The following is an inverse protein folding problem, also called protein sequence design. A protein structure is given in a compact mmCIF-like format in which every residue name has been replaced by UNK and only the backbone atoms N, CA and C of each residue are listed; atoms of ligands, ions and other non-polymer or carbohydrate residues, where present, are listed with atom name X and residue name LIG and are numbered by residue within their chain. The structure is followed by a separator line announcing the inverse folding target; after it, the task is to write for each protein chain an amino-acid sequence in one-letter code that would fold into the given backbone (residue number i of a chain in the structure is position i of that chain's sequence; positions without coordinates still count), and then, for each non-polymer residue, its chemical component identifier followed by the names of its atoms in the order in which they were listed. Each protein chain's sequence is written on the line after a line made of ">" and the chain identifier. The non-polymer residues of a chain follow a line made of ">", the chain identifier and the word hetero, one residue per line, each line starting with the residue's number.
data_IF_832581651383
#
_entry.id   IF_832581651383
#
_cell.length_a   1.000
_cell.length_b   1.000
_cell.length_c   1.000
_cell.angle_alpha   90.00
_cell.angle_beta   90.00
_cell.angle_gamma   90.00
#
_symmetry.space_group_name_H-M   'P 1'
#
loop_
_entity.id
_entity.type
_entity.pdbx_description
1 polymer ?
#
# COMPACT_ATOMS: atom_id res chain seq x y z
N UNK A 1 10.48 -50.55 -76.18
CA UNK A 1 9.37 -49.47 -76.81
C UNK A 1 7.96 -49.90 -75.97
N UNK A 2 7.71 -48.47 -75.98
CA UNK A 2 7.84 -47.60 -74.96
C UNK A 2 6.74 -47.28 -73.66
N UNK A 3 6.69 -46.61 -72.28
CA UNK A 3 5.78 -45.94 -71.64
C UNK A 3 5.17 -46.28 -70.34
N UNK A 4 6.02 -46.39 -69.37
CA UNK A 4 5.11 -45.39 -68.45
C UNK A 4 3.56 -45.07 -68.11
N UNK A 5 3.47 -44.85 -66.49
CA UNK A 5 2.71 -44.61 -65.57
C UNK A 5 1.47 -45.37 -65.29
N UNK A 6 0.69 -44.53 -64.09
CA UNK A 6 1.49 -43.73 -62.74
C UNK A 6 0.25 -44.22 -61.51
N UNK A 7 0.71 -44.15 -60.20
CA UNK A 7 0.32 -43.87 -59.35
C UNK A 7 -1.34 -43.85 -59.32
N UNK A 8 -2.18 -44.56 -57.90
CA UNK A 8 -2.72 -43.65 -56.80
C UNK A 8 -2.86 -44.70 -55.71
N UNK A 9 -2.42 -44.56 -54.30
CA UNK A 9 -2.38 -44.78 -52.95
C UNK A 9 -3.74 -43.89 -52.45
N UNK A 10 -5.22 -44.07 -52.26
CA UNK A 10 -5.35 -43.55 -51.50
C UNK A 10 -5.46 -43.44 -50.01
N UNK A 11 -4.88 -43.00 -49.31
CA UNK A 11 -4.73 -42.97 -47.82
C UNK A 11 -6.38 -42.37 -46.79
N UNK A 12 -6.47 -43.10 -46.15
CA UNK A 12 -7.87 -42.75 -45.58
C UNK A 12 -7.47 -41.79 -43.97
N UNK A 13 -7.55 -40.90 -44.23
CA UNK A 13 -7.96 -40.01 -43.17
C UNK A 13 -8.13 -39.71 -41.85
N UNK A 14 -7.71 -39.92 -40.89
CA UNK A 14 -8.69 -40.15 -39.59
C UNK A 14 -9.28 -38.65 -39.27
N UNK A 15 -9.65 -38.31 -39.01
CA UNK A 15 -9.82 -36.71 -38.24
C UNK A 15 -9.88 -36.91 -36.68
N UNK A 16 -8.91 -37.12 -36.49
CA UNK A 16 -8.42 -36.88 -34.92
C UNK A 16 -9.06 -35.45 -34.19
N UNK A 17 -10.41 -35.20 -33.58
CA UNK A 17 -11.34 -34.21 -33.10
C UNK A 17 -10.04 -33.99 -31.36
N UNK A 18 -9.10 -32.71 -31.65
CA UNK A 18 -8.54 -32.01 -30.40
C UNK A 18 -9.62 -31.48 -29.61
N UNK A 19 -10.36 -31.92 -28.71
CA UNK A 19 -10.85 -31.32 -27.54
C UNK A 19 -9.88 -30.57 -26.68
N UNK A 20 -9.65 -29.65 -27.12
CA UNK A 20 -9.45 -28.00 -26.40
C UNK A 20 -10.17 -27.87 -25.38
N UNK A 21 -9.51 -28.67 -23.94
CA UNK A 21 -10.15 -28.39 -22.96
C UNK A 21 -9.19 -26.45 -22.69
N UNK A 22 -9.86 -25.53 -22.86
CA UNK A 22 -9.69 -24.44 -22.53
C UNK A 22 -9.39 -24.41 -20.88
N UNK A 23 -8.27 -24.70 -20.62
CA UNK A 23 -7.95 -24.70 -18.96
C UNK A 23 -8.40 -22.66 -18.90
N UNK A 24 -9.23 -22.62 -18.22
CA UNK A 24 -9.50 -21.11 -17.83
C UNK A 24 -8.85 -21.28 -17.00
N UNK A 25 -7.39 -20.29 -17.07
CA UNK A 25 -6.65 -19.62 -16.30
C UNK A 25 -7.16 -18.25 -16.15
N UNK A 26 -8.02 -18.48 -14.74
CA UNK A 26 -8.52 -17.19 -14.17
C UNK A 26 -7.24 -16.28 -13.81
N UNK A 27 -6.73 -15.46 -13.76
CA UNK A 27 -6.03 -13.99 -13.47
C UNK A 27 -6.37 -14.30 -11.77
N UNK A 28 -5.67 -14.87 -10.96
CA UNK A 28 -5.46 -14.70 -9.60
C UNK A 28 -5.15 -13.68 -9.78
N UNK A 29 -6.11 -12.52 -9.31
CA UNK A 29 -6.14 -11.65 -8.42
C UNK A 29 -4.95 -10.93 -7.85
N UNK A 30 -3.76 -10.71 -8.01
CA UNK A 30 -2.55 -10.70 -7.06
C UNK A 30 -2.91 -9.84 -5.74
N UNK A 31 -2.95 -9.98 -5.08
CA UNK A 31 -3.63 -8.94 -3.81
C UNK A 31 -1.96 -8.30 -3.49
N UNK A 32 -1.93 -7.08 -3.49
CA UNK A 32 -0.76 -6.39 -3.60
C UNK A 32 -0.01 -6.21 -1.97
N UNK A 33 1.23 -6.21 -2.50
CA UNK A 33 2.08 -6.52 -0.66
C UNK A 33 1.44 -5.74 0.45
N UNK A 34 1.58 -4.56 0.10
CA UNK A 34 0.94 -3.75 1.16
C UNK A 34 -0.57 -3.11 0.53
N UNK A 35 -1.18 -2.84 1.42
CA UNK A 35 -2.42 -2.02 1.41
C UNK A 35 -3.07 -1.19 2.36
N UNK A 36 -3.92 -0.51 2.49
CA UNK A 36 -4.99 0.36 3.52
C UNK A 36 -6.03 -1.09 3.65
N UNK A 37 -5.87 -1.38 5.04
CA UNK A 37 -7.15 -2.75 5.48
C UNK A 37 -7.99 -2.09 6.44
N UNK A 38 -8.01 -1.04 6.99
CA UNK A 38 -8.90 -0.34 7.44
C UNK A 38 -8.78 1.39 7.82
N UNK A 39 -9.78 1.75 7.57
CA UNK A 39 -9.94 3.63 8.12
C UNK A 39 -10.67 4.18 8.48
N UNK A 40 -10.50 4.49 10.34
CA UNK A 40 -11.66 4.57 10.95
C UNK A 40 -11.67 6.00 11.12
N UNK A 41 -12.23 7.10 10.94
CA UNK A 41 -11.89 8.89 10.79
C UNK A 41 -12.99 9.03 11.11
N UNK A 42 -13.24 10.59 11.94
CA UNK A 42 -14.41 11.06 12.98
C UNK A 42 -15.88 11.60 11.12
N UNK A 43 -16.76 11.16 11.42
CA UNK A 43 -17.79 11.95 11.00
C UNK A 43 -18.66 13.28 11.55
N UNK A 44 -18.13 13.09 13.26
CA UNK A 44 -18.25 14.04 14.19
C UNK A 44 -17.70 13.99 15.18
N UNK A 45 -17.05 14.79 16.08
CA UNK A 45 -16.73 14.82 17.71
C UNK A 45 -15.59 13.92 18.16
N UNK A 46 -14.62 12.83 16.81
CA UNK A 46 -13.03 12.31 17.13
C UNK A 46 -12.75 13.45 16.66
N UNK A 47 -11.19 13.30 17.33
CA UNK A 47 -10.05 14.10 16.95
C UNK A 47 -9.47 13.21 16.47
N UNK A 48 -9.31 12.07 15.60
CA UNK A 48 -8.53 10.76 15.38
C UNK A 48 -9.11 10.13 14.28
N UNK A 49 -8.38 10.40 13.02
CA UNK A 49 -8.37 9.47 12.21
C UNK A 49 -7.21 8.26 11.88
N UNK A 50 -7.84 6.59 12.12
CA UNK A 50 -6.77 5.80 12.31
C UNK A 50 -6.64 5.10 11.07
N UNK A 51 -5.92 4.88 9.79
CA UNK A 51 -5.05 4.00 9.32
C UNK A 51 -4.83 2.63 9.41
N UNK A 52 -5.27 1.50 9.37
CA UNK A 52 -4.58 0.43 9.09
C UNK A 52 -3.79 0.35 8.01
N UNK A 53 -2.88 -0.17 8.16
CA UNK A 53 -1.63 -0.50 6.59
C UNK A 53 -1.30 -2.05 6.90
N UNK A 54 -1.92 -3.11 6.23
CA UNK A 54 -1.61 -4.60 5.79
C UNK A 54 -0.47 -4.89 5.27
N UNK A 55 0.60 -4.94 5.73
CA UNK A 55 2.09 -5.12 5.28
C UNK A 55 2.27 -6.88 4.81
N UNK A 56 2.16 -7.62 4.00
CA UNK A 56 2.29 -8.92 3.60
C UNK A 56 3.56 -8.68 2.32
N UNK A 57 4.73 -8.98 2.77
CA UNK A 57 5.84 -9.06 1.68
C UNK A 57 6.13 -10.48 1.48
N UNK A 58 6.58 -11.15 0.27
CA UNK A 58 6.76 -12.33 -0.05
C UNK A 58 8.37 -12.01 -0.30
N UNK A 59 9.10 -12.97 -0.53
CA UNK A 59 10.49 -13.18 -1.47
C UNK A 59 10.76 -12.47 -2.31
N UNK A 60 10.33 -12.51 -3.22
CA UNK A 60 9.61 -11.83 -4.81
C UNK A 60 9.56 -10.22 -4.49
N UNK A 61 8.53 -9.70 -3.55
CA UNK A 61 8.28 -8.36 -3.48
C UNK A 61 9.19 -7.61 -2.04
N UNK A 62 10.27 -7.63 -1.94
CA UNK A 62 11.12 -7.28 -1.13
C UNK A 62 11.57 -5.52 -1.02
N UNK A 63 10.79 -4.74 -1.42
CA UNK A 63 10.12 -3.47 -1.02
C UNK A 63 11.21 -2.34 -2.04
N UNK A 64 10.49 -1.59 -2.89
CA UNK A 64 10.38 -0.17 -3.04
C UNK A 64 9.50 0.19 -4.20
N UNK A 65 8.59 0.66 -4.27
CA UNK A 65 7.52 1.01 -5.29
C UNK A 65 7.57 2.58 -5.38
N UNK A 66 7.97 3.08 -6.00
CA UNK A 66 7.76 4.02 -6.43
C UNK A 66 6.73 4.41 -7.78
N UNK A 67 5.70 5.29 -7.34
CA UNK A 67 4.15 5.18 -8.48
C UNK A 67 3.53 4.32 -7.92
N UNK A 68 3.09 3.93 -7.13
CA UNK A 68 1.40 3.52 -7.05
C UNK A 68 0.83 4.34 -7.68
N UNK A 69 -0.22 3.58 -8.82
CA UNK A 69 -0.53 5.35 -9.70
C UNK A 69 -1.62 6.25 -8.42
N UNK A 70 -1.66 7.01 -9.07
CA UNK A 70 -2.07 7.87 -7.56
C UNK A 70 -3.77 7.86 -7.97
N UNK A 71 -4.42 6.81 -8.67
CA UNK A 71 -5.16 6.62 -9.00
C UNK A 71 -5.80 5.03 -7.81
N UNK A 72 -4.67 4.84 -7.19
CA UNK A 72 -4.64 3.63 -6.44
C UNK A 72 -4.81 4.34 -4.96
N UNK A 73 -4.36 5.33 -4.53
CA UNK A 73 -4.38 6.04 -3.42
C UNK A 73 -5.67 6.33 -2.88
N UNK A 74 -5.86 6.12 -1.16
CA UNK A 74 -7.03 5.84 -0.85
C UNK A 74 -7.59 7.17 -0.53
N UNK A 75 -8.56 7.53 -0.47
CA UNK A 75 -8.89 8.74 -0.29
C UNK A 75 -9.65 9.00 1.01
N UNK A 76 -9.06 9.52 1.95
CA UNK A 76 -10.12 10.17 3.49
C UNK A 76 -10.47 11.35 3.21
N UNK A 77 -11.40 12.39 3.38
CA UNK A 77 -12.23 13.17 3.17
C UNK A 77 -11.91 13.87 4.65
N UNK A 78 -11.17 14.61 5.48
CA UNK A 78 -10.91 15.45 6.48
C UNK A 78 -10.95 16.92 5.84
N UNK A 79 -11.31 17.47 4.64
CA UNK A 79 -11.39 18.70 4.18
C UNK A 79 -12.78 19.40 5.12
N UNK A 80 -12.62 20.64 5.68
CA UNK A 80 -13.16 21.55 6.13
C UNK A 80 -13.64 20.83 7.47
N UNK A 81 -13.15 19.80 8.92
CA UNK A 81 -13.27 19.73 9.71
C UNK A 81 -12.72 20.91 10.54
N UNK A 82 -13.91 21.70 11.36
CA UNK A 82 -13.40 22.96 12.03
C UNK A 82 -12.33 22.79 12.92
N UNK A 83 -11.63 21.09 13.52
CA UNK A 83 -10.63 21.00 14.42
C UNK A 83 -9.44 20.28 14.08
N UNK A 84 -8.34 20.22 14.89
CA UNK A 84 -7.66 19.56 14.25
C UNK A 84 -7.95 18.13 14.60
N UNK A 85 -7.40 17.48 13.66
CA UNK A 85 -7.46 15.93 13.27
C UNK A 85 -6.19 14.96 13.52
N UNK A 86 -6.06 14.23 14.68
CA UNK A 86 -4.33 13.15 14.65
C UNK A 86 -4.47 12.39 13.59
N UNK A 87 -3.68 12.22 12.61
CA UNK A 87 -3.89 10.99 11.54
C UNK A 87 -3.49 10.30 12.50
N UNK A 88 -3.50 8.41 12.18
CA UNK A 88 -2.34 7.50 12.59
C UNK A 88 -1.99 6.51 11.64
N UNK A 89 -0.88 6.22 11.51
CA UNK A 89 -0.91 5.25 10.56
C UNK A 89 -0.42 4.15 11.76
N UNK A 90 -0.66 2.83 11.27
CA UNK A 90 -1.22 1.81 11.81
C UNK A 90 -0.44 0.61 11.21
N UNK A 91 1.23 0.03 11.02
CA UNK A 91 1.15 -0.83 10.19
C UNK A 91 0.80 -2.28 11.04
N UNK A 92 0.37 -3.55 10.16
CA UNK A 92 -0.30 -4.76 10.30
C UNK A 92 0.65 -5.99 9.75
N UNK A 93 1.03 -6.96 10.01
CA UNK A 93 1.14 -8.02 9.36
C UNK A 93 0.40 -9.40 9.63
N UNK A 94 0.08 -10.15 9.09
CA UNK A 94 -0.27 -11.68 9.32
C UNK A 94 1.29 -12.85 8.96
N UNK A 95 2.10 -11.92 8.72
CA UNK A 95 3.56 -12.62 8.88
C UNK A 95 4.12 -12.89 10.19
N UNK A 96 3.95 -13.73 10.99
CA UNK A 96 4.54 -14.05 12.51
C UNK A 96 5.88 -14.15 12.16
N UNK A 97 6.63 -13.84 11.28
CA UNK A 97 8.16 -14.28 11.53
C UNK A 97 8.52 -12.75 11.14
N UNK A 98 7.95 -11.77 10.80
CA UNK A 98 7.98 -10.43 10.71
C UNK A 98 7.28 -9.21 11.53
N UNK A 99 8.31 -8.37 11.51
CA UNK A 99 7.97 -7.18 12.37
C UNK A 99 8.09 -6.03 11.45
N UNK A 100 7.36 -5.11 11.07
CA UNK A 100 7.68 -3.87 10.63
C UNK A 100 7.13 -2.71 12.03
N UNK A 101 8.11 -0.98 11.45
CA UNK A 101 8.05 -0.46 12.23
C UNK A 101 8.53 0.68 11.29
N UNK A 102 7.93 1.82 11.65
CA UNK A 102 8.61 3.41 11.29
C UNK A 102 9.23 3.67 12.42
N UNK A 103 10.34 3.91 11.94
CA UNK A 103 12.05 4.49 12.67
C UNK A 103 12.08 6.27 12.62
N UNK A 104 11.97 7.17 12.38
CA UNK A 104 11.83 8.21 12.58
C UNK A 104 13.83 8.68 12.65
N UNK A 105 14.39 7.92 13.40
CA UNK A 105 15.77 8.07 13.67
C UNK A 105 16.51 7.54 12.50
N UNK A 106 16.08 6.96 11.37
CA UNK A 106 16.17 6.29 10.36
C UNK A 106 15.69 6.65 9.00
N UNK A 107 14.71 7.74 8.74
CA UNK A 107 14.00 8.89 7.76
C UNK A 107 12.92 7.60 7.41
N UNK A 108 12.29 6.98 8.55
CA UNK A 108 10.91 6.42 8.51
C UNK A 108 9.76 7.29 8.68
N UNK A 109 8.71 7.47 8.23
CA UNK A 109 7.11 7.83 8.45
C UNK A 109 6.49 7.81 7.37
N UNK A 110 5.31 9.02 7.62
CA UNK A 110 4.46 9.06 6.62
C UNK A 110 5.09 10.66 6.72
N UNK A 111 4.88 10.77 4.90
CA UNK A 111 5.52 12.11 4.27
C UNK A 111 4.63 13.00 3.50
N UNK A 112 4.71 14.03 3.09
CA UNK A 112 3.57 14.75 2.30
C UNK A 112 4.53 14.67 0.83
N UNK A 113 3.87 14.29 -0.07
CA UNK A 113 4.50 14.08 -1.18
C UNK A 113 5.13 15.69 -2.30
N UNK A 114 4.10 16.18 -2.06
CA UNK A 114 4.87 18.20 -2.20
C UNK A 114 3.94 18.84 -1.25
N UNK A 115 4.64 19.91 -0.51
CA UNK A 115 4.22 21.06 -0.09
C UNK A 115 5.26 22.29 0.04
N UNK A 116 4.68 23.18 0.40
CA UNK A 116 5.06 24.57 0.91
C UNK A 116 4.36 24.36 2.02
N UNK A 117 5.26 24.72 3.72
CA UNK A 117 4.40 24.47 4.57
C UNK A 117 3.45 25.75 4.62
N UNK A 118 2.36 25.09 4.50
CA UNK A 118 1.07 25.99 4.88
C UNK A 118 0.60 26.06 6.48
N UNK A 119 1.15 25.30 7.42
CA UNK A 119 1.08 25.23 9.00
C UNK A 119 -0.37 24.49 9.07
N UNK A 120 -0.63 23.69 8.22
CA UNK A 120 -1.78 22.39 8.28
C UNK A 120 -1.12 21.62 9.15
N UNK A 121 0.12 20.94 9.40
CA UNK A 121 0.71 20.09 10.00
C UNK A 121 1.62 20.16 11.05
N UNK A 122 1.27 19.28 12.09
CA UNK A 122 2.49 19.31 12.68
C UNK A 122 2.32 17.87 13.69
N UNK A 123 3.23 18.37 14.79
CA UNK A 123 3.48 16.88 16.02
C UNK A 123 3.69 15.68 15.23
N UNK A 124 4.84 15.77 14.49
CA UNK A 124 4.86 14.06 13.50
C UNK A 124 5.91 13.31 14.49
N UNK A 125 5.44 12.38 14.44
CA UNK A 125 6.09 11.39 15.18
C UNK A 125 5.84 10.16 15.77
N UNK A 126 6.62 8.53 16.02
CA UNK A 126 5.85 7.48 16.58
C UNK A 126 4.94 7.49 17.38
N UNK A 127 4.05 6.70 18.09
CA UNK A 127 3.41 6.91 19.26
C UNK A 127 3.29 5.33 19.62
N UNK A 128 3.19 4.87 20.92
CA UNK A 128 2.38 3.87 20.98
C UNK A 128 0.92 3.35 21.11
N UNK A 129 0.25 4.81 21.44
CA UNK A 129 -1.13 5.00 21.63
C UNK A 129 -1.14 4.35 20.66
N UNK A 130 -3.02 3.64 20.56
CA UNK A 130 -3.73 3.70 19.50
C UNK A 130 -4.62 4.32 19.50
N UNK A 131 -4.49 5.52 20.15
CA UNK A 131 -5.25 7.01 20.25
C UNK A 131 -4.21 8.23 19.33
N UNK A 132 -2.96 7.56 18.71
CA UNK A 132 -1.75 8.51 18.40
C UNK A 132 -2.01 9.74 19.13
N UNK A 133 -2.34 9.94 20.53
CA UNK A 133 -1.57 10.88 21.61
C UNK A 133 0.02 11.24 21.14
N UNK A 134 0.46 12.34 22.08
CA UNK A 134 1.83 12.32 21.81
C UNK A 134 2.46 11.60 22.90
N UNK A 135 3.83 10.82 22.08
CA UNK A 135 4.66 10.06 23.49
C UNK A 135 5.42 11.35 23.61
N UNK A 136 5.13 10.82 25.42
CA UNK A 136 5.86 11.69 26.26
C UNK A 136 7.66 10.89 25.85
N UNK A 137 7.65 10.60 25.29
CA UNK A 137 9.48 9.86 25.01
C UNK A 137 9.33 9.81 23.36
N UNK A 138 9.19 10.95 22.84
CA UNK A 138 9.34 11.15 21.11
C UNK A 138 11.21 10.44 20.71
N UNK A 139 11.93 10.15 21.73
CA UNK A 139 12.80 9.62 21.05
C UNK A 139 12.74 8.98 19.65
N UNK A 140 13.71 8.69 18.96
CA UNK A 140 13.60 8.32 17.47
C UNK A 140 13.60 6.71 17.01
N UNK A 141 13.06 6.31 18.32
CA UNK A 141 12.36 4.84 18.55
C UNK A 141 11.54 4.41 17.24
N UNK A 142 11.75 3.11 16.86
CA UNK A 142 11.12 2.37 15.77
C UNK A 142 9.88 2.07 16.73
N UNK A 143 8.97 2.36 16.05
CA UNK A 143 7.34 2.03 16.79
C UNK A 143 6.62 1.40 15.53
N UNK A 144 5.28 0.65 15.58
CA UNK A 144 4.62 0.26 14.47
C UNK A 144 2.99 1.09 14.37
N UNK A 145 3.00 2.29 14.78
CA UNK A 145 2.37 3.73 15.02
C UNK A 145 2.88 4.93 14.47
N UNK A 146 2.66 5.53 13.30
CA UNK A 146 3.40 6.82 13.41
C UNK A 146 1.96 7.62 13.15
N UNK A 147 2.05 9.15 13.58
CA UNK A 147 1.22 10.17 13.62
C UNK A 147 1.57 11.59 13.24
N UNK A 148 0.55 12.17 13.04
CA UNK A 148 0.68 13.25 12.10
C UNK A 148 -0.58 14.40 13.26
N UNK A 149 -0.56 15.62 13.02
CA UNK A 149 -1.79 16.31 13.28
C UNK A 149 -1.94 17.23 12.35
N UNK A 150 -3.05 17.63 11.80
CA UNK A 150 -3.51 18.74 10.88
C UNK A 150 -4.59 19.11 11.15
N UNK A 151 -4.14 20.39 10.75
CA UNK A 151 -5.65 21.27 10.91
C UNK A 151 -6.54 21.42 10.03
N UNK A 152 -6.42 20.64 9.04
CA UNK A 152 -7.71 20.45 7.67
C UNK A 152 -8.76 21.71 8.04
N UNK A 153 -7.92 23.13 7.76
CA UNK A 153 -8.53 24.50 7.93
C UNK A 153 -8.75 25.00 6.54
N UNK A 154 -8.03 24.11 5.51
CA UNK A 154 -8.59 24.53 4.11
C UNK A 154 -9.14 23.37 3.51
N UNK A 155 -8.77 23.73 2.15
CA UNK A 155 -9.67 22.68 1.06
C UNK A 155 -8.11 22.30 0.07
N UNK A 156 -7.63 22.03 1.04
CA UNK A 156 -6.13 21.38 -0.15
C UNK A 156 -6.35 20.06 -0.39
N UNK A 157 -5.59 19.18 -0.97
CA UNK A 157 -5.31 17.88 -1.04
C UNK A 157 -4.05 17.62 -0.78
N UNK A 158 -3.39 16.31 0.26
CA UNK A 158 -2.47 16.50 0.03
C UNK A 158 -2.09 14.76 0.06
N UNK A 159 -1.42 14.68 -0.62
CA UNK A 159 -0.64 13.09 -0.73
C UNK A 159 0.23 12.52 0.18
N UNK A 160 0.00 11.69 1.25
CA UNK A 160 0.96 10.94 1.94
C UNK A 160 1.81 9.70 1.25
N UNK A 161 3.30 9.78 1.58
CA UNK A 161 4.30 8.44 0.98
C UNK A 161 3.78 8.00 2.43
N UNK A 162 4.29 6.22 2.33
CA UNK A 162 4.65 6.04 3.44
C UNK A 162 6.15 5.25 3.63
N UNK A 163 7.15 5.40 4.62
CA UNK A 163 8.44 4.59 4.70
C UNK A 163 8.15 4.04 6.24
N UNK A 164 8.69 2.81 6.15
CA UNK A 164 8.97 2.01 6.90
C UNK A 164 9.50 1.18 7.05
N UNK A 165 10.45 0.17 7.68
CA UNK A 165 10.95 -1.30 7.67
C UNK A 165 10.90 -2.15 7.90
N UNK A 166 11.30 -3.92 7.77
CA UNK A 166 11.18 -4.71 8.41
C UNK A 166 12.68 -4.82 9.65
N UNK A 167 12.30 -5.02 10.74
CA UNK A 167 13.14 -5.08 11.63
C UNK A 167 14.53 -5.68 11.56
N UNK A 168 13.44 -7.07 11.22
CA UNK A 168 15.18 -8.09 11.07
C UNK A 168 15.96 -8.14 9.38
N UNK A 169 15.60 -7.60 8.70
CA UNK A 169 16.07 -7.72 7.55
C UNK A 169 16.57 -6.66 7.23
N UNK A 170 16.10 -5.21 7.46
CA UNK A 170 16.21 -4.15 7.48
C UNK A 170 15.71 -3.43 5.91
N UNK A 171 15.06 -4.22 5.57
CA UNK A 171 14.40 -3.77 4.33
C UNK A 171 13.34 -2.74 4.38
N UNK A 172 13.91 -1.50 4.05
CA UNK A 172 12.82 -0.38 4.12
C UNK A 172 11.86 -0.19 2.76
N UNK A 173 10.26 -0.33 2.91
CA UNK A 173 9.22 0.10 1.99
C UNK A 173 8.93 1.24 2.09
N UNK A 174 8.57 1.77 0.62
CA UNK A 174 8.00 3.18 0.39
C UNK A 174 7.30 2.91 -0.25
N UNK A 175 5.81 3.84 -0.05
CA UNK A 175 4.69 3.94 -0.86
C UNK A 175 3.68 5.14 -1.23
N UNK A 176 4.25 5.63 -2.12
CA UNK A 176 3.44 7.09 -2.98
C UNK A 176 2.90 6.71 -4.36
N UNK A 177 1.57 7.68 -4.33
CA UNK A 177 1.04 7.97 -3.06
C UNK A 177 -0.12 7.04 -2.11
N UNK A 178 0.13 6.74 -1.56
CA UNK A 178 -0.93 5.52 -0.61
C UNK A 178 -2.23 6.20 0.27
N UNK A 179 -2.20 7.40 0.64
CA UNK A 179 -3.16 8.12 0.92
C UNK A 179 -3.58 9.22 0.40
N UNK A 180 -4.80 9.94 0.25
CA UNK A 180 -4.52 11.06 -0.36
C UNK A 180 -6.05 11.77 0.54
N UNK A 181 -5.64 13.40 1.51
CA UNK A 181 -6.75 13.53 2.45
C UNK A 181 -7.16 15.30 1.63
N UNK A 182 -8.76 15.30 1.48
CA UNK A 182 -9.00 16.19 0.16
C UNK A 182 -9.99 15.47 -0.27
#
# INVERSE_FOLDING_TARGET
>A
MPRIRTIALGSVGVATLAVMVAAWNTPSAQVPPVRVSAIDCPNDGDDKCKIEVLVKLTKKNRCAFKNANAADAVNVNLTGTKHNVRMVWILKTDQADKEFRFCPGSGDGAFLKEVEDDGQFGEMGTTETNNGNADPNPTMACKQRFRWKNANTNTETYDYMLRFREMKSGVVCEFDPWIRNG
#
